data_IF_813234298080
#
_entry.id   IF_813234298080
#
_cell.length_a   1.000
_cell.length_b   1.000
_cell.length_c   1.000
_cell.angle_alpha   90.00
_cell.angle_beta   90.00
_cell.angle_gamma   90.00
#
_symmetry.space_group_name_H-M   'P 1'
#
loop_
_entity.id
_entity.type
_entity.pdbx_description
1 polymer ?
#
# COMPACT_ATOMS: atom_id res chain seq x y z
N UNK A 1 -61.53 33.59 23.75
CA UNK A 1 -60.73 34.27 24.59
C UNK A 1 -59.94 33.35 25.26
N UNK A 2 -58.89 33.36 24.93
CA UNK A 2 -57.57 32.53 25.96
C UNK A 2 -56.33 32.93 25.13
N UNK A 3 -56.15 34.00 25.91
CA UNK A 3 -54.32 34.48 26.24
C UNK A 3 -53.77 33.68 27.14
N UNK A 4 -52.96 32.98 26.50
CA UNK A 4 -51.91 32.06 27.43
C UNK A 4 -50.84 32.72 27.08
N UNK A 5 -50.22 33.14 28.35
CA UNK A 5 -48.91 34.09 28.77
C UNK A 5 -47.97 33.00 28.98
N UNK A 6 -46.92 33.47 28.00
CA UNK A 6 -45.15 32.89 27.92
C UNK A 6 -44.72 33.46 27.64
N UNK A 7 -44.33 34.77 28.41
CA UNK A 7 -43.16 35.74 28.14
C UNK A 7 -41.92 34.80 28.38
N UNK A 8 -41.06 34.29 27.48
CA UNK A 8 -39.14 34.08 27.97
C UNK A 8 -38.85 34.47 26.41
N UNK A 9 -37.60 34.78 26.90
CA UNK A 9 -36.40 34.63 25.80
C UNK A 9 -36.23 35.31 24.53
N UNK A 10 -36.18 36.83 24.90
CA UNK A 10 -35.17 37.40 23.87
C UNK A 10 -34.00 36.64 23.70
N UNK A 11 -33.63 36.04 22.10
CA UNK A 11 -32.54 36.21 21.67
C UNK A 11 -32.63 36.01 19.55
N UNK A 12 -32.17 37.15 19.28
CA UNK A 12 -31.69 37.32 18.30
C UNK A 12 -31.94 36.02 16.96
N UNK A 13 -32.65 36.46 16.32
CA UNK A 13 -32.52 35.67 14.59
C UNK A 13 -31.56 36.06 14.37
N UNK A 14 -30.39 35.55 14.30
CA UNK A 14 -29.24 35.48 12.93
C UNK A 14 -29.27 34.24 12.17
N UNK A 15 -29.82 34.21 11.40
CA UNK A 15 -29.77 33.69 9.79
C UNK A 15 -28.46 33.54 9.69
N UNK A 16 -27.79 32.17 9.05
CA UNK A 16 -26.53 31.99 8.49
C UNK A 16 -26.16 30.33 8.29
N UNK A 17 -27.08 29.91 7.11
CA UNK A 17 -26.64 28.87 6.65
C UNK A 17 -25.09 27.61 6.59
N UNK A 18 -25.33 26.56 7.20
CA UNK A 18 -24.21 25.66 6.62
C UNK A 18 -22.87 25.55 7.41
N UNK A 19 -22.36 24.91 7.93
CA UNK A 19 -21.54 23.50 6.80
C UNK A 19 -21.68 22.40 8.65
N UNK A 20 -22.23 20.98 8.77
CA UNK A 20 -21.33 19.95 9.23
C UNK A 20 -19.87 19.97 9.24
N UNK A 21 -19.29 20.55 9.42
CA UNK A 21 -17.99 20.45 9.99
C UNK A 21 -17.14 19.24 9.66
N UNK A 22 -17.37 18.60 8.65
CA UNK A 22 -16.68 17.07 8.66
C UNK A 22 -15.09 17.52 9.61
N UNK A 23 -15.14 17.03 10.58
CA UNK A 23 -13.32 17.64 11.41
C UNK A 23 -12.91 16.25 10.34
N UNK A 24 -12.68 16.42 9.41
CA UNK A 24 -11.30 16.19 8.57
C UNK A 24 -10.36 16.44 9.57
N UNK A 25 -9.23 15.45 10.59
CA UNK A 25 -8.60 15.60 10.90
C UNK A 25 -7.62 15.41 9.56
N UNK A 26 -6.96 16.67 8.86
CA UNK A 26 -6.04 16.80 8.16
C UNK A 26 -4.89 16.71 9.00
N UNK A 27 -3.97 15.48 8.93
CA UNK A 27 -3.23 14.86 9.11
C UNK A 27 -1.99 15.82 8.37
N UNK A 28 -1.15 17.08 8.79
CA UNK A 28 -0.21 17.90 7.86
C UNK A 28 0.98 17.20 7.86
N UNK A 29 1.37 15.70 7.92
CA UNK A 29 2.52 15.45 8.05
C UNK A 29 2.80 14.99 7.11
N UNK A 30 2.16 14.44 5.78
CA UNK A 30 2.03 14.07 4.54
C UNK A 30 2.19 12.47 4.45
N UNK A 31 1.96 11.97 5.34
CA UNK A 31 1.56 10.30 5.65
C UNK A 31 0.02 9.54 5.55
N UNK A 32 -0.93 10.85 4.73
CA UNK A 32 -1.70 9.94 4.40
C UNK A 32 -2.30 9.36 2.72
N UNK A 33 -2.11 8.31 2.48
CA UNK A 33 -1.65 7.29 1.15
C UNK A 33 -3.09 7.50 0.61
N UNK A 34 -3.84 8.35 1.03
CA UNK A 34 -5.09 8.79 -0.08
C UNK A 34 -4.89 10.07 -1.05
N UNK A 35 -4.07 10.76 -0.16
CA UNK A 35 -3.46 12.15 -0.71
C UNK A 35 -2.47 12.01 -2.02
N UNK A 36 -2.72 12.34 -2.99
CA UNK A 36 -2.37 12.23 -4.53
C UNK A 36 -1.01 12.34 -4.49
N UNK A 37 -0.50 13.56 -3.08
CA UNK A 37 0.96 13.85 -3.66
C UNK A 37 1.90 13.00 -2.67
N UNK A 38 1.70 12.24 -1.64
CA UNK A 38 2.39 11.38 -1.23
C UNK A 38 1.90 9.62 -1.67
N UNK A 39 0.67 9.16 -2.27
CA UNK A 39 0.31 8.24 -2.63
C UNK A 39 1.28 7.40 -3.59
N UNK A 40 1.37 8.44 -4.49
CA UNK A 40 2.56 8.32 -5.67
C UNK A 40 3.92 8.45 -5.69
N UNK A 41 4.61 8.56 -3.93
CA UNK A 41 5.75 8.58 -3.56
C UNK A 41 5.97 7.29 -3.54
N UNK A 42 7.66 6.55 -3.98
CA UNK A 42 8.16 5.35 -3.53
C UNK A 42 9.38 5.74 -2.37
N UNK A 43 9.24 5.57 -1.02
CA UNK A 43 9.58 6.11 -0.15
C UNK A 43 10.96 5.36 0.41
N UNK A 44 10.67 4.40 0.12
CA UNK A 44 12.02 3.12 0.05
C UNK A 44 12.46 2.85 -0.91
N UNK A 45 12.14 3.08 -2.28
CA UNK A 45 12.71 3.08 -3.63
C UNK A 45 12.50 1.40 -4.05
N UNK A 46 11.94 0.36 -3.85
CA UNK A 46 11.43 -0.67 -3.76
C UNK A 46 10.75 -1.23 -5.51
N UNK A 47 10.05 -0.19 -5.86
CA UNK A 47 9.49 -0.68 -6.81
C UNK A 47 7.94 -0.23 -6.67
N UNK A 48 7.17 -0.21 -5.02
CA UNK A 48 5.87 0.10 -5.18
C UNK A 48 5.91 1.71 -4.64
N UNK A 49 4.30 2.38 -5.28
CA UNK A 49 4.21 3.31 -5.03
C UNK A 49 4.09 3.25 -3.58
N UNK A 50 3.76 4.37 -2.42
CA UNK A 50 3.18 4.43 -1.20
C UNK A 50 1.60 4.18 -1.22
N UNK A 51 1.05 4.30 -2.41
CA UNK A 51 -0.24 4.10 -2.39
C UNK A 51 -0.77 2.47 -2.67
N UNK A 52 0.26 1.59 -3.66
CA UNK A 52 0.59 0.57 -3.63
C UNK A 52 0.48 -0.41 -3.00
N UNK A 53 1.82 0.41 -2.06
CA UNK A 53 1.66 -0.88 -0.58
C UNK A 53 0.44 -0.57 -0.14
N UNK A 54 -0.26 0.44 0.23
CA UNK A 54 -0.96 0.05 0.98
C UNK A 54 -2.23 -1.04 0.39
N UNK A 55 -2.37 -1.17 -0.74
CA UNK A 55 -3.11 -2.28 -1.09
C UNK A 55 -2.25 -3.19 -0.80
N UNK A 56 -1.63 -3.53 -1.04
CA UNK A 56 -0.29 -4.83 -1.08
C UNK A 56 -0.55 -5.25 0.71
N UNK A 57 -0.07 -4.36 1.77
CA UNK A 57 -0.48 -4.30 2.93
C UNK A 57 0.96 -4.22 3.33
N UNK A 58 1.61 -3.91 2.77
CA UNK A 58 3.40 -4.00 2.83
C UNK A 58 3.42 -2.24 3.83
N UNK A 59 5.03 -1.85 4.38
CA UNK A 59 5.16 -1.00 4.55
C UNK A 59 6.22 -0.21 4.19
N UNK A 60 5.78 1.16 4.04
CA UNK A 60 5.67 2.02 2.81
C UNK A 60 6.98 2.78 3.32
N UNK A 61 8.11 2.00 4.37
CA UNK A 61 9.70 2.68 4.80
C UNK A 61 10.48 1.75 4.33
N UNK A 62 9.78 0.68 4.18
CA UNK A 62 10.94 -0.79 3.73
C UNK A 62 10.63 -1.63 2.70
N UNK A 63 11.71 -1.52 2.25
CA UNK A 63 11.84 -2.33 0.44
C UNK A 63 11.49 -4.05 1.22
N UNK A 64 11.46 -4.38 1.79
CA UNK A 64 11.34 -5.78 2.20
C UNK A 64 10.00 -5.69 3.52
N UNK A 65 9.17 -6.26 3.16
CA UNK A 65 8.25 -5.91 4.45
C UNK A 65 8.36 -7.24 5.61
N UNK A 66 8.51 -8.45 5.36
CA UNK A 66 8.44 -9.63 5.84
C UNK A 66 9.84 -10.37 6.45
N UNK A 67 10.81 -9.63 5.45
CA UNK A 67 12.65 -9.84 5.78
C UNK A 67 13.33 -11.01 5.73
N UNK A 68 12.41 -11.39 4.35
CA UNK A 68 13.14 -12.66 3.84
C UNK A 68 14.10 -12.39 2.53
N UNK A 69 14.69 -11.05 1.95
CA UNK A 69 15.38 -10.44 1.20
C UNK A 69 15.03 -10.44 -0.13
N UNK A 70 13.95 -10.46 -0.39
CA UNK A 70 12.93 -10.07 -1.51
C UNK A 70 12.39 -8.47 -1.39
N UNK A 71 12.64 -7.95 -2.48
CA UNK A 71 11.84 -6.37 -2.19
C UNK A 71 10.43 -6.79 -2.60
N UNK A 72 9.28 -5.88 -1.73
CA UNK A 72 7.55 -6.10 -2.24
C UNK A 72 7.92 -6.06 -3.94
N UNK A 73 8.14 -4.87 -4.06
CA UNK A 73 7.87 -4.47 -5.28
C UNK A 73 8.51 -5.91 -6.09
N UNK A 74 9.59 -6.34 -6.18
CA UNK A 74 10.21 -7.72 -6.92
C UNK A 74 9.06 -8.78 -6.40
N UNK A 75 8.30 -8.92 -5.93
CA UNK A 75 7.71 -10.20 -5.16
C UNK A 75 6.15 -10.02 -5.80
N UNK A 76 5.82 -8.79 -5.83
CA UNK A 76 4.61 -8.32 -6.60
C UNK A 76 4.87 -8.44 -8.09
N UNK A 77 5.57 -8.42 -8.58
CA UNK A 77 6.04 -8.41 -10.01
C UNK A 77 6.25 -9.10 -10.68
N UNK A 78 6.50 -10.76 -9.62
CA UNK A 78 6.37 -12.10 -10.24
C UNK A 78 5.29 -13.00 -9.20
N UNK A 79 4.73 -12.23 -8.64
CA UNK A 79 3.37 -12.40 -8.35
C UNK A 79 3.76 -13.82 -6.89
N UNK A 80 4.92 -13.35 -5.86
CA UNK A 80 4.84 -13.60 -4.69
C UNK A 80 4.15 -12.91 -3.75
N UNK A 81 4.34 -13.02 -2.65
CA UNK A 81 3.57 -12.52 -1.39
C UNK A 81 4.26 -11.40 -0.32
N UNK A 82 4.23 -10.62 -0.91
CA UNK A 82 5.60 -9.78 0.24
C UNK A 82 4.97 -9.49 1.74
N UNK A 83 4.65 -10.29 1.64
CA UNK A 83 4.29 -9.94 3.55
C UNK A 83 4.23 -11.84 3.82
N UNK A 84 4.87 -12.93 2.93
CA UNK A 84 4.97 -14.26 3.63
C UNK A 84 6.31 -14.25 2.67
N UNK A 85 7.62 -14.24 4.09
CA UNK A 85 8.63 -15.14 4.42
C UNK A 85 9.11 -16.29 3.82
N UNK A 86 8.74 -17.06 3.88
CA UNK A 86 8.24 -18.33 3.14
C UNK A 86 8.64 -18.52 1.59
N UNK A 87 7.94 -17.64 0.96
CA UNK A 87 7.62 -17.74 -0.57
C UNK A 87 9.19 -17.65 -1.19
N UNK A 88 10.18 -16.13 -0.75
CA UNK A 88 11.43 -16.79 -1.07
C UNK A 88 11.85 -17.61 -1.48
N UNK A 89 11.90 -18.83 -0.28
CA UNK A 89 12.40 -20.48 -0.52
C UNK A 89 11.95 -21.26 -1.17
N UNK A 90 10.43 -21.21 -2.15
CA UNK A 90 9.94 -21.99 -3.00
C UNK A 90 10.86 -21.51 -4.36
N UNK A 91 10.38 -22.97 -5.35
CA UNK A 91 10.79 -23.17 -6.61
C UNK A 91 9.53 -23.44 -7.32
N UNK A 92 9.18 -22.18 -8.13
CA UNK A 92 7.38 -22.58 -8.50
C UNK A 92 7.85 -23.14 -9.69
N UNK A 93 8.59 -23.05 -10.52
CA UNK A 93 8.56 -23.36 -11.91
C UNK A 93 9.51 -25.35 -11.93
N UNK A 94 10.07 -25.18 -10.86
CA UNK A 94 10.59 -26.60 -10.60
C UNK A 94 12.10 -26.72 -11.16
N UNK A 95 12.67 -25.46 -11.66
CA UNK A 95 13.75 -25.53 -12.50
C UNK A 95 15.30 -26.15 -11.24
N UNK A 96 14.98 -25.73 -10.24
CA UNK A 96 15.94 -26.24 -8.95
C UNK A 96 16.72 -24.61 -8.66
N UNK A 97 15.89 -23.79 -8.44
CA UNK A 97 16.33 -22.51 -7.88
C UNK A 97 14.77 -22.21 -6.94
N UNK A 98 15.42 -21.60 -6.00
CA UNK A 98 14.49 -20.89 -5.17
C UNK A 98 13.96 -19.42 -6.01
N UNK A 99 12.74 -18.64 -5.45
CA UNK A 99 13.17 -17.16 -5.63
C UNK A 99 14.07 -16.25 -4.90
N UNK A 100 14.26 -16.28 -3.91
CA UNK A 100 15.64 -15.58 -3.75
C UNK A 100 17.04 -15.35 -4.72
N UNK A 101 16.96 -16.99 -5.06
CA UNK A 101 18.47 -17.48 -6.22
C UNK A 101 18.17 -16.98 -7.40
N UNK A 102 16.63 -16.88 -7.58
CA UNK A 102 16.92 -16.41 -9.10
C UNK A 102 16.60 -14.80 -8.72
N UNK A 103 16.12 -14.18 -7.63
CA UNK A 103 16.19 -12.85 -7.77
C UNK A 103 17.69 -11.78 -7.97
N UNK A 104 18.62 -13.03 -7.28
CA UNK A 104 20.19 -12.80 -7.12
C UNK A 104 20.78 -13.17 -8.53
N UNK A 105 19.96 -13.73 -9.73
CA UNK A 105 20.13 -13.96 -10.57
C UNK A 105 20.08 -12.97 -12.15
N UNK A 106 18.68 -12.47 -11.43
CA UNK A 106 17.80 -11.66 -12.00
C UNK A 106 16.99 -12.77 -13.30
N UNK A 107 16.33 -14.04 -12.83
CA UNK A 107 15.75 -14.70 -13.88
C UNK A 107 14.15 -14.54 -13.08
N UNK A 108 13.16 -14.96 -13.90
CA UNK A 108 12.04 -15.04 -13.36
C UNK A 108 11.68 -16.53 -12.70
N UNK A 109 11.10 -16.46 -11.62
CA UNK A 109 10.68 -17.79 -10.76
C UNK A 109 9.64 -18.25 -11.23
N UNK A 110 9.04 -17.52 -11.97
CA UNK A 110 7.80 -18.50 -12.76
C UNK A 110 8.20 -19.16 -13.83
N UNK A 111 9.16 -19.26 -14.42
CA UNK A 111 9.72 -18.99 -15.87
C UNK A 111 11.58 -20.26 -15.64
N UNK A 112 11.25 -21.61 -15.60
CA UNK A 112 12.61 -22.09 -15.54
C UNK A 112 13.66 -22.22 -17.08
N UNK A 113 13.25 -21.35 -17.75
CA UNK A 113 14.67 -20.64 -18.74
C UNK A 113 13.85 -19.53 -19.10
N UNK A 114 14.31 -18.51 -18.20
CA UNK A 114 14.22 -17.15 -18.82
C UNK A 114 14.46 -17.05 -19.69
N UNK A 115 15.37 -17.12 -20.94
CA UNK A 115 16.33 -16.20 -22.06
C UNK A 115 16.01 -17.31 -22.65
N UNK A 116 14.81 -18.61 -22.75
CA UNK A 116 14.47 -19.23 -23.75
C UNK A 116 15.79 -19.82 -24.77
N UNK A 117 16.51 -20.19 -24.23
CA UNK A 117 17.67 -20.89 -25.11
C UNK A 117 17.58 -22.31 -24.89
N UNK A 118 16.88 -22.25 -24.05
CA UNK A 118 17.26 -24.19 -24.19
C UNK A 118 17.66 -24.90 -22.99
N UNK A 119 18.34 -24.15 -21.85
CA UNK A 119 18.96 -24.68 -20.51
C UNK A 119 18.25 -24.06 -19.56
N UNK A 120 17.65 -24.72 -18.38
CA UNK A 120 17.29 -24.06 -17.03
C UNK A 120 18.39 -23.36 -16.69
N UNK A 121 17.47 -22.27 -15.97
CA UNK A 121 18.39 -21.49 -15.27
C UNK A 121 18.89 -22.54 -13.76
N UNK A 122 18.82 -23.28 -13.81
CA UNK A 122 19.05 -23.80 -11.94
C UNK A 122 19.62 -24.99 -12.73
#
# INVERSE_FOLDING_TARGET
MKMNNQKNLSMLVALFLVLMTASSVVSGDGTDPLDPSDGGADWDGDGLTNAEEQQHGTDMTKADSDGDGLPDGWEVAHGLNPNNGGDANSDADNDGLTAAQEYAQGTNPNSADTDGDGRPDG
#
